data_IF_726966632733
#
_entry.id   IF_726966632733
#
_cell.length_a   1.000
_cell.length_b   1.000
_cell.length_c   1.000
_cell.angle_alpha   90.00
_cell.angle_beta   90.00
_cell.angle_gamma   90.00
#
_symmetry.space_group_name_H-M   'P 1'
#
loop_
_entity.id
_entity.type
_entity.pdbx_description
1 polymer ?
#
# COMPACT_ATOMS: atom_id res chain seq x y z
N UNK A 1 20.88 34.27 19.27
CA UNK A 1 20.39 35.49 18.18
C UNK A 1 18.84 34.81 18.72
N UNK A 2 18.12 35.28 18.14
CA UNK A 2 16.41 35.33 17.66
C UNK A 2 16.71 35.65 16.09
N UNK A 3 16.13 34.62 15.50
CA UNK A 3 16.89 34.61 13.59
C UNK A 3 15.16 35.23 13.79
N UNK A 4 14.66 36.42 13.84
CA UNK A 4 13.66 36.64 13.07
C UNK A 4 13.48 36.58 11.60
N UNK A 5 12.72 35.64 11.28
CA UNK A 5 12.68 34.96 10.11
C UNK A 5 11.92 36.27 9.56
N UNK A 6 11.83 37.06 8.27
CA UNK A 6 11.31 37.98 7.47
C UNK A 6 10.05 36.54 7.12
N UNK A 7 8.94 36.55 6.67
CA UNK A 7 8.26 36.30 5.89
C UNK A 7 8.20 37.26 4.94
N UNK A 8 9.55 36.85 3.97
CA UNK A 8 9.20 37.46 2.51
C UNK A 8 7.99 36.23 1.43
N UNK A 9 7.09 37.12 1.54
CA UNK A 9 6.09 36.75 0.62
C UNK A 9 6.26 36.51 -0.47
N UNK A 10 6.54 34.78 -0.59
CA UNK A 10 6.45 33.89 -2.37
C UNK A 10 4.66 34.49 -2.28
N UNK A 11 4.53 34.85 -3.58
CA UNK A 11 3.30 35.05 -4.47
C UNK A 11 2.29 33.64 -4.33
N UNK A 12 3.04 32.43 -3.87
CA UNK A 12 1.79 31.02 -3.49
C UNK A 12 2.08 31.01 -1.98
N UNK A 13 1.19 30.53 -0.83
CA UNK A 13 1.57 30.24 0.09
C UNK A 13 2.01 28.83 0.30
N UNK A 14 1.99 28.00 -0.62
CA UNK A 14 2.29 26.73 -0.92
C UNK A 14 3.14 26.51 -2.34
N UNK A 15 4.25 25.26 -2.30
CA UNK A 15 4.60 25.40 -3.22
C UNK A 15 4.49 24.87 -4.64
N UNK A 16 3.37 23.93 -4.25
CA UNK A 16 2.01 22.98 -5.55
C UNK A 16 0.85 23.99 -5.73
N UNK A 17 0.92 24.17 -7.10
CA UNK A 17 -0.15 25.57 -7.55
C UNK A 17 -1.13 24.31 -7.89
N UNK A 18 -2.65 24.55 -7.85
CA UNK A 18 -3.45 23.56 -7.78
C UNK A 18 -4.57 24.89 -8.82
N UNK A 19 -4.99 24.31 -10.16
CA UNK A 19 -5.72 24.94 -10.79
C UNK A 19 -7.26 24.83 -10.06
N UNK A 20 -8.12 26.24 -10.91
CA UNK A 20 -9.26 26.18 -10.70
C UNK A 20 -10.49 24.61 -11.06
N UNK A 21 -9.80 24.63 -12.27
CA UNK A 21 -10.51 23.18 -12.74
C UNK A 21 -10.46 21.87 -11.69
N UNK A 22 -8.72 21.71 -11.43
CA UNK A 22 -8.47 20.39 -10.58
C UNK A 22 -9.03 20.92 -8.76
N UNK A 23 -9.63 22.06 -8.25
CA UNK A 23 -10.29 22.29 -7.27
C UNK A 23 -11.48 21.78 -7.10
N UNK A 24 -12.20 21.96 -8.49
CA UNK A 24 -13.20 21.94 -8.50
C UNK A 24 -13.66 19.93 -8.97
N UNK A 25 -12.51 19.79 -9.58
CA UNK A 25 -12.79 18.12 -9.43
C UNK A 25 -12.35 17.83 -8.37
N UNK A 26 -11.73 18.12 -7.27
CA UNK A 26 -11.67 17.37 -6.11
C UNK A 26 -12.96 17.83 -4.98
N UNK A 27 -13.70 18.93 -5.44
CA UNK A 27 -14.71 19.46 -4.58
C UNK A 27 -15.79 18.46 -5.06
N UNK A 28 -16.07 17.65 -5.85
CA UNK A 28 -16.63 16.90 -6.98
C UNK A 28 -17.01 15.58 -5.89
N UNK A 29 -15.65 15.29 -6.11
CA UNK A 29 -14.93 13.84 -5.34
C UNK A 29 -15.99 13.83 -4.01
N UNK A 30 -16.78 12.60 -4.06
CA UNK A 30 -17.24 12.66 -2.25
C UNK A 30 -15.93 11.71 -1.69
N UNK A 31 -15.89 10.93 -2.66
CA UNK A 31 -14.34 10.09 -1.92
C UNK A 31 -13.28 11.34 -1.42
N UNK A 32 -12.87 11.47 -2.28
CA UNK A 32 -12.01 13.19 -1.55
C UNK A 32 -12.74 13.95 -0.52
N UNK A 33 -13.67 14.16 -0.11
CA UNK A 33 -14.33 14.77 0.81
C UNK A 33 -14.71 13.63 2.34
N UNK A 34 -14.70 12.73 1.57
CA UNK A 34 -15.03 11.41 3.01
C UNK A 34 -13.49 11.44 3.54
N UNK A 35 -12.28 11.44 2.92
CA UNK A 35 -10.88 11.70 3.43
C UNK A 35 -10.74 12.99 4.07
N UNK A 36 -10.94 13.98 3.66
CA UNK A 36 -10.23 15.28 3.99
C UNK A 36 -11.53 15.46 5.60
N UNK A 37 -13.02 14.78 5.72
CA UNK A 37 -13.35 14.50 6.80
C UNK A 37 -12.94 13.58 7.92
N UNK A 38 -12.41 12.28 7.79
CA UNK A 38 -11.42 11.23 8.21
C UNK A 38 -10.51 12.31 9.06
N UNK A 39 -9.41 12.83 7.95
CA UNK A 39 -7.91 13.50 8.15
C UNK A 39 -8.26 14.79 9.33
N UNK A 40 -9.26 15.27 9.00
CA UNK A 40 -9.54 16.31 10.13
C UNK A 40 -9.85 16.34 11.56
N UNK A 41 -10.22 14.72 11.30
CA UNK A 41 -10.63 14.34 12.96
C UNK A 41 -9.43 13.51 13.31
N UNK A 42 -8.71 13.03 12.60
CA UNK A 42 -7.43 11.60 13.43
C UNK A 42 -6.07 12.50 13.55
N UNK A 43 -5.48 13.93 12.44
CA UNK A 43 -4.77 14.46 12.44
C UNK A 43 -4.85 15.81 12.60
N UNK A 44 -5.54 16.25 12.60
CA UNK A 44 -6.25 18.13 13.08
C UNK A 44 -5.48 18.86 12.03
N UNK A 45 -5.76 19.99 12.52
CA UNK A 45 -5.24 20.89 11.72
C UNK A 45 -3.87 21.88 12.34
N UNK A 46 -3.06 21.06 13.12
CA UNK A 46 -1.86 22.03 14.41
C UNK A 46 -0.49 22.35 13.32
N UNK A 47 -1.12 23.52 13.48
CA UNK A 47 0.30 23.91 13.00
C UNK A 47 1.16 24.28 13.73
N UNK A 48 2.80 23.80 13.07
CA UNK A 48 3.84 24.37 14.62
C UNK A 48 4.22 26.01 14.78
N UNK A 49 5.23 26.13 15.09
CA UNK A 49 4.76 27.58 15.65
C UNK A 49 5.96 28.67 14.22
N UNK A 50 6.25 27.84 13.69
CA UNK A 50 7.47 28.38 12.11
C UNK A 50 5.97 28.96 11.35
N UNK A 51 4.59 28.03 11.43
CA UNK A 51 3.74 27.47 10.43
C UNK A 51 2.30 28.67 11.07
N UNK A 52 2.19 28.56 11.86
CA UNK A 52 1.00 29.43 12.20
C UNK A 52 0.43 30.25 11.86
N UNK A 53 1.03 31.40 11.07
CA UNK A 53 0.90 32.48 9.81
C UNK A 53 0.01 31.82 8.60
N UNK A 54 0.25 31.05 8.15
CA UNK A 54 -0.02 30.81 6.80
C UNK A 54 -1.26 30.07 6.50
N UNK A 55 -1.89 30.73 5.68
CA UNK A 55 -3.26 30.25 4.73
C UNK A 55 -3.90 28.89 4.94
N UNK A 56 -4.31 28.34 5.67
CA UNK A 56 -4.40 27.12 6.25
C UNK A 56 -5.23 26.72 5.36
N UNK A 57 -6.03 26.72 4.62
CA UNK A 57 -6.72 25.73 3.37
C UNK A 57 -5.93 25.55 2.93
N UNK A 58 -5.05 26.27 2.09
CA UNK A 58 -4.50 25.54 0.81
C UNK A 58 -3.30 24.44 1.52
N UNK A 59 -2.64 25.04 2.42
CA UNK A 59 -1.36 23.89 2.53
C UNK A 59 -3.01 22.44 3.28
N UNK A 60 -3.92 22.58 4.06
CA UNK A 60 -4.88 21.69 4.26
C UNK A 60 -5.06 20.68 2.89
N UNK A 61 -5.17 21.17 1.91
CA UNK A 61 -5.75 20.89 0.89
C UNK A 61 -4.47 19.97 -0.15
N UNK A 62 -3.00 20.60 -0.14
CA UNK A 62 -1.97 19.98 -0.44
C UNK A 62 -1.49 18.78 0.54
N UNK A 63 -1.77 18.81 1.73
CA UNK A 63 -1.58 17.81 2.72
C UNK A 63 -2.53 16.37 2.31
N UNK A 64 -3.65 16.63 2.28
CA UNK A 64 -5.11 15.62 1.87
C UNK A 64 -4.63 15.43 0.57
N UNK A 65 -3.72 15.76 -0.16
CA UNK A 65 -3.54 15.17 -1.69
C UNK A 65 -2.75 14.13 -1.39
N UNK A 66 -1.42 14.62 -0.82
CA UNK A 66 -0.34 14.15 -0.16
C UNK A 66 -0.77 12.79 -0.02
N UNK A 67 -1.45 12.48 1.35
CA UNK A 67 -2.11 11.54 2.05
C UNK A 67 -2.93 10.60 1.31
N UNK A 68 -3.55 11.19 0.00
CA UNK A 68 -4.40 10.23 -0.45
C UNK A 68 -3.70 9.61 -1.55
N UNK A 69 -2.31 10.08 -1.82
CA UNK A 69 -1.83 9.44 -2.76
C UNK A 69 -0.90 8.59 -2.42
N UNK A 70 -0.03 8.94 -0.77
CA UNK A 70 1.01 8.37 -0.20
C UNK A 70 0.42 7.10 0.37
N UNK A 71 -0.68 7.02 1.38
CA UNK A 71 -1.11 6.30 2.35
C UNK A 71 -1.53 4.75 1.56
N UNK A 72 -2.07 5.09 0.49
CA UNK A 72 -2.16 3.43 0.02
C UNK A 72 -0.72 2.98 -0.50
N UNK A 73 0.28 3.51 -0.31
CA UNK A 73 1.92 3.22 -1.02
C UNK A 73 2.04 2.54 0.14
N UNK A 74 1.78 2.95 1.39
CA UNK A 74 2.47 2.45 3.16
C UNK A 74 1.05 1.09 3.12
N UNK A 75 0.49 1.22 2.49
CA UNK A 75 -0.48 -0.13 2.83
C UNK A 75 -0.39 -0.77 2.08
N UNK A 76 0.77 -0.72 0.43
CA UNK A 76 0.67 -2.07 -0.10
C UNK A 76 1.95 -2.44 0.20
N UNK A 77 2.94 -1.76 0.91
CA UNK A 77 3.53 -2.23 1.80
C UNK A 77 3.64 -3.12 2.72
N UNK A 78 2.88 -2.70 3.43
CA UNK A 78 2.25 -3.62 5.02
C UNK A 78 1.59 -4.93 4.17
N UNK A 79 0.81 -4.48 2.69
CA UNK A 79 0.28 -6.30 2.70
C UNK A 79 1.43 -6.88 2.25
N UNK A 80 2.25 -6.57 0.75
CA UNK A 80 3.15 -7.03 0.93
C UNK A 80 4.23 -8.00 1.65
N UNK A 81 4.43 -6.97 3.00
CA UNK A 81 5.11 -7.66 4.35
C UNK A 81 4.19 -8.76 4.78
N UNK A 82 3.09 -8.66 4.60
CA UNK A 82 2.52 -9.53 5.43
C UNK A 82 1.93 -10.67 4.61
N UNK A 83 1.95 -10.90 2.98
CA UNK A 83 2.08 -11.81 2.02
C UNK A 83 3.18 -12.50 2.13
N UNK A 84 4.12 -11.94 2.26
CA UNK A 84 5.81 -12.32 2.46
C UNK A 84 6.16 -13.19 3.55
N UNK A 85 5.61 -12.68 4.78
CA UNK A 85 5.79 -13.51 6.06
C UNK A 85 4.85 -14.72 6.00
N UNK A 86 3.83 -14.68 5.30
CA UNK A 86 2.60 -16.21 5.05
C UNK A 86 3.26 -17.06 4.40
N UNK A 87 3.97 -16.50 3.31
CA UNK A 87 4.53 -17.44 2.29
C UNK A 87 5.62 -18.23 2.49
N UNK A 88 6.45 -17.16 2.97
CA UNK A 88 8.07 -17.60 3.36
C UNK A 88 7.96 -18.63 4.97
N UNK A 89 6.94 -18.28 5.55
CA UNK A 89 6.80 -18.62 7.03
C UNK A 89 8.14 -18.08 7.99
N UNK A 90 8.62 -16.77 7.68
CA UNK A 90 9.33 -15.82 8.22
C UNK A 90 9.03 -14.89 9.06
N UNK A 91 9.54 -14.41 9.94
CA UNK A 91 9.68 -13.05 10.57
C UNK A 91 10.90 -12.49 10.48
N UNK A 92 11.65 -13.01 9.45
CA UNK A 92 13.48 -12.18 9.17
C UNK A 92 12.89 -10.86 8.62
N UNK A 93 13.42 -9.81 8.01
CA UNK A 93 12.62 -9.22 7.08
C UNK A 93 13.53 -9.26 6.22
N UNK A 94 14.97 -9.56 6.16
CA UNK A 94 15.92 -9.64 5.40
C UNK A 94 15.42 -10.83 4.78
N UNK A 95 14.32 -11.70 5.24
CA UNK A 95 14.38 -13.09 3.50
C UNK A 95 13.16 -12.44 3.13
N UNK A 96 12.50 -11.84 3.65
CA UNK A 96 10.88 -11.10 3.26
C UNK A 96 10.72 -10.86 1.40
N UNK A 97 12.18 -10.11 0.88
CA UNK A 97 12.14 -10.03 -0.56
C UNK A 97 12.45 -11.21 -1.46
N UNK A 98 12.67 -12.82 -0.61
CA UNK A 98 12.51 -13.56 -1.31
C UNK A 98 10.87 -14.12 -1.60
N UNK A 99 10.54 -13.64 -1.36
CA UNK A 99 9.00 -14.07 -1.70
C UNK A 99 8.37 -13.29 -3.17
N UNK A 100 9.36 -12.58 -3.89
CA UNK A 100 9.09 -11.58 -4.77
C UNK A 100 10.39 -11.81 -5.57
N UNK A 101 10.09 -11.40 -7.39
CA UNK A 101 11.23 -12.03 -8.35
C UNK A 101 10.87 -10.54 -9.52
N UNK A 102 11.78 -10.28 -9.92
CA UNK A 102 12.07 -8.96 -11.13
C UNK A 102 11.60 -7.67 -10.04
N UNK A 103 11.21 -6.68 -10.63
CA UNK A 103 10.78 -5.40 -10.17
C UNK A 103 9.86 -5.64 -9.10
N UNK A 104 8.84 -6.17 -9.25
CA UNK A 104 8.32 -6.59 -7.68
C UNK A 104 9.17 -6.93 -6.40
N UNK A 105 10.35 -7.48 -6.28
CA UNK A 105 11.43 -7.07 -5.54
C UNK A 105 11.93 -6.12 -5.54
N UNK A 106 12.11 -5.26 -6.17
CA UNK A 106 13.12 -4.18 -6.39
C UNK A 106 12.19 -3.26 -5.53
N UNK A 107 11.01 -2.90 -6.33
CA UNK A 107 9.63 -2.02 -5.27
C UNK A 107 9.43 -2.52 -4.05
N UNK A 108 9.43 -3.86 -3.40
CA UNK A 108 9.14 -4.40 -2.09
C UNK A 108 10.47 -3.94 -1.33
N UNK A 109 11.59 -4.15 -1.69
CA UNK A 109 12.97 -3.84 -1.11
C UNK A 109 12.96 -1.82 -0.95
N UNK A 110 12.84 -1.67 -2.26
CA UNK A 110 12.67 0.12 -2.38
C UNK A 110 12.18 0.60 -1.61
N UNK A 111 11.07 0.41 -1.56
CA UNK A 111 9.42 1.05 -0.29
C UNK A 111 9.95 0.08 1.14
N UNK A 112 10.44 -0.47 1.51
CA UNK A 112 11.14 -1.20 2.35
C UNK A 112 11.90 -0.19 3.12
N UNK A 113 13.36 0.21 2.46
CA UNK A 113 14.25 1.54 2.56
C UNK A 113 13.54 2.66 2.82
N UNK A 114 12.85 3.41 1.73
CA UNK A 114 12.04 4.47 1.72
C UNK A 114 11.25 4.95 3.38
N UNK A 115 10.71 3.79 3.92
CA UNK A 115 9.55 4.29 5.12
C UNK A 115 10.46 3.81 5.89
N UNK A 116 11.25 2.71 5.85
CA UNK A 116 11.89 2.76 7.28
C UNK A 116 12.66 4.25 7.91
N UNK A 117 12.65 5.50 6.80
CA UNK A 117 12.67 6.89 7.43
C UNK A 117 11.80 7.61 7.11
N UNK A 118 10.76 7.61 6.11
CA UNK A 118 10.07 8.23 5.78
C UNK A 118 8.54 8.04 6.23
N UNK A 119 8.37 7.19 6.88
CA UNK A 119 6.53 6.37 7.04
C UNK A 119 6.12 7.79 7.68
N UNK A 120 6.73 8.21 8.87
CA UNK A 120 5.58 9.67 9.30
C UNK A 120 5.06 10.42 8.21
N UNK A 121 5.97 10.92 7.17
CA UNK A 121 5.62 11.83 6.29
C UNK A 121 4.50 11.43 5.16
N UNK A 122 5.25 9.80 4.85
CA UNK A 122 3.74 9.12 4.00
C UNK A 122 2.23 9.14 4.40
N UNK A 123 2.17 9.30 6.23
CA UNK A 123 1.11 9.25 6.45
C UNK A 123 0.53 10.73 6.96
N UNK A 124 1.24 11.34 6.97
CA UNK A 124 1.10 12.77 6.81
C UNK A 124 1.29 13.51 8.10
N UNK A 125 1.95 12.68 9.00
CA UNK A 125 2.06 13.02 10.37
C UNK A 125 2.53 14.26 11.02
N UNK A 126 2.38 15.12 11.59
CA UNK A 126 2.55 16.51 11.67
C UNK A 126 2.27 17.66 11.48
N UNK A 127 2.54 19.02 11.25
CA UNK A 127 2.50 19.78 11.08
C UNK A 127 1.77 19.92 9.20
N UNK A 128 0.99 20.31 8.99
CA UNK A 128 0.85 20.22 7.21
C UNK A 128 1.82 20.97 6.22
N UNK A 129 1.72 22.20 6.84
CA UNK A 129 3.10 23.00 6.07
C UNK A 129 4.56 22.26 5.84
N UNK A 130 5.02 21.73 6.88
CA UNK A 130 6.12 21.40 7.12
C UNK A 130 5.88 19.39 6.24
N UNK A 131 4.88 19.10 6.11
CA UNK A 131 4.58 17.39 4.97
C UNK A 131 4.50 18.26 3.66
N UNK A 132 3.88 19.18 3.45
CA UNK A 132 3.99 19.51 2.36
C UNK A 132 5.41 20.34 1.66
N UNK A 133 6.00 20.65 2.74
CA UNK A 133 7.26 21.31 2.40
C UNK A 133 8.50 19.89 1.81
N UNK A 134 8.22 18.98 3.22
CA UNK A 134 8.89 17.75 2.20
C UNK A 134 9.07 17.10 1.53
N UNK A 135 8.13 16.96 0.46
CA UNK A 135 7.72 16.92 -0.71
C UNK A 135 8.66 16.88 -1.52
N UNK A 136 9.49 18.11 -1.78
CA UNK A 136 10.08 18.65 -2.16
C UNK A 136 12.11 18.38 -1.82
N UNK A 137 11.97 17.84 -0.35
CA UNK A 137 13.36 17.70 0.27
C UNK A 137 14.50 16.97 -0.21
N UNK A 138 13.87 15.98 -1.22
CA UNK A 138 14.63 15.38 -1.62
C UNK A 138 14.06 14.50 -3.25
N UNK A 139 14.91 13.51 -3.95
CA UNK A 139 14.66 12.95 -5.30
C UNK A 139 13.82 11.70 -5.03
N UNK A 140 14.42 10.99 -3.84
CA UNK A 140 13.08 9.57 -3.84
C UNK A 140 11.80 10.17 -2.94
N UNK A 141 11.48 11.40 -2.59
CA UNK A 141 10.44 11.58 -1.95
C UNK A 141 9.76 12.38 -3.09
N UNK A 142 10.21 13.20 -4.14
CA UNK A 142 9.53 13.69 -5.58
C UNK A 142 9.26 12.18 -6.02
N UNK A 143 10.32 11.38 -6.46
CA UNK A 143 10.23 10.07 -7.76
C UNK A 143 8.78 9.26 -7.02
N UNK A 144 8.56 9.09 -5.60
CA UNK A 144 7.57 7.93 -5.05
C UNK A 144 6.06 8.60 -4.95
N UNK A 145 6.58 10.44 -4.59
CA UNK A 145 4.62 11.11 -4.84
C UNK A 145 4.58 11.00 -6.59
N UNK A 146 5.51 11.12 -7.58
CA UNK A 146 5.17 11.34 -8.87
C UNK A 146 4.78 9.45 -9.53
N UNK A 147 5.53 8.58 -8.98
CA UNK A 147 4.75 7.23 -9.02
C UNK A 147 3.07 6.96 -8.04
N UNK A 148 3.12 7.42 -7.18
CA UNK A 148 1.60 7.81 -6.62
C UNK A 148 0.34 8.25 -7.38
N UNK A 149 1.07 9.34 -7.94
CA UNK A 149 0.38 10.33 -9.31
C UNK A 149 -0.51 9.23 -10.60
N UNK A 150 1.20 8.51 -10.88
CA UNK A 150 0.69 7.49 -11.50
C UNK A 150 -0.28 6.12 -11.48
N UNK A 151 -0.21 5.82 -10.17
CA UNK A 151 -0.55 4.83 -9.97
C UNK A 151 -1.95 4.88 -9.46
N UNK A 152 -2.78 6.32 -9.23
CA UNK A 152 -3.90 7.29 -8.88
C UNK A 152 -4.43 6.92 -10.39
N UNK A 153 -3.97 7.19 -11.33
CA UNK A 153 -4.98 7.02 -12.71
C UNK A 153 -5.21 5.92 -13.39
N UNK A 154 -4.83 4.90 -12.64
CA UNK A 154 -4.88 3.41 -13.01
C UNK A 154 -5.98 3.31 -12.20
N UNK A 155 -7.32 3.06 -12.90
CA UNK A 155 -8.55 3.21 -12.55
C UNK A 155 -8.88 0.97 -12.45
N UNK A 156 -9.45 1.32 -11.25
CA UNK A 156 -9.26 -0.35 -10.70
C UNK A 156 -11.10 -0.33 -10.89
N UNK A 157 -11.51 -1.29 -12.13
CA UNK A 157 -13.14 -1.43 -12.34
C UNK A 157 -14.00 -2.08 -11.31
N UNK A 158 -13.35 -2.58 -10.10
CA UNK A 158 -14.02 -3.52 -8.92
C UNK A 158 -14.60 -1.95 -8.15
N UNK A 159 -15.13 -1.01 -9.08
CA UNK A 159 -16.04 0.22 -8.23
C UNK A 159 -17.64 -0.16 -7.95
N UNK A 160 -17.68 -1.08 -6.74
CA UNK A 160 -18.93 -1.27 -6.49
C UNK A 160 -19.81 -0.52 -5.96
N UNK A 161 -20.23 0.59 -6.69
CA UNK A 161 -20.80 1.73 -6.07
C UNK A 161 -19.75 2.32 -4.61
N UNK A 162 -19.06 2.27 -4.41
CA UNK A 162 -18.03 2.80 -3.18
C UNK A 162 -17.61 4.23 -3.88
N UNK A 163 -17.70 5.08 -2.77
CA UNK A 163 -17.02 6.94 -3.52
C UNK A 163 -15.38 6.23 -3.49
N UNK A 164 -14.92 6.44 -4.69
CA UNK A 164 -13.73 6.66 -5.04
C UNK A 164 -12.60 7.69 -5.32
N UNK A 165 -11.58 7.34 -4.79
CA UNK A 165 -10.49 8.91 -4.93
C UNK A 165 -10.53 9.28 -6.33
N UNK A 166 -10.58 10.54 -6.79
CA UNK A 166 -10.22 10.76 -8.58
C UNK A 166 -8.63 10.46 -8.60
N UNK A 167 -8.63 10.71 -9.43
CA UNK A 167 -7.07 10.70 -10.36
C UNK A 167 -6.54 11.64 -9.75
N UNK A 168 -5.18 11.63 -9.47
CA UNK A 168 -4.40 12.68 -9.21
C UNK A 168 -3.17 13.09 -10.37
N UNK A 169 -3.78 12.41 -11.52
CA UNK A 169 -2.35 12.81 -12.54
C UNK A 169 -2.35 14.57 -12.54
N UNK A 170 -3.65 15.23 -12.52
CA UNK A 170 -3.31 16.42 -12.62
C UNK A 170 -2.00 17.42 -12.03
N UNK A 171 -1.64 16.84 -10.77
CA UNK A 171 -1.24 17.08 -9.84
C UNK A 171 0.21 16.59 -10.04
N UNK A 172 0.45 15.78 -11.12
CA UNK A 172 2.13 15.56 -12.06
C UNK A 172 2.43 17.10 -12.46
N UNK A 173 2.06 18.14 -12.95
CA UNK A 173 1.91 19.20 -13.38
C UNK A 173 2.40 19.93 -11.86
N UNK A 174 1.40 20.28 -11.06
CA UNK A 174 1.75 20.53 -9.92
C UNK A 174 2.97 20.90 -9.80
N UNK A 175 3.64 19.25 -9.58
CA UNK A 175 4.88 18.80 -9.14
C UNK A 175 6.24 19.42 -9.87
N UNK A 176 5.98 19.28 -11.24
CA UNK A 176 6.90 19.83 -11.96
C UNK A 176 7.23 21.36 -11.92
N UNK A 177 5.75 22.46 -12.01
CA UNK A 177 6.63 23.60 -11.57
C UNK A 177 6.98 24.12 -10.20
N UNK A 178 6.19 23.08 -9.22
CA UNK A 178 7.42 23.29 -7.95
C UNK A 178 8.84 22.82 -7.97
N UNK A 179 8.98 21.79 -8.74
CA UNK A 179 10.48 21.48 -9.13
C UNK A 179 10.82 23.22 -9.83
N UNK A 180 10.47 23.25 -10.55
CA UNK A 180 10.86 24.32 -11.58
C UNK A 180 11.28 25.69 -11.26
N UNK A 181 10.37 25.89 -9.81
CA UNK A 181 10.25 27.15 -8.80
C UNK A 181 11.31 26.83 -8.04
N UNK A 182 11.76 25.79 -7.75
CA UNK A 182 12.51 25.19 -6.29
C UNK A 182 14.05 25.49 -6.54
N UNK A 183 15.00 26.53 -5.71
CA UNK A 183 16.21 26.78 -5.65
C UNK A 183 17.09 25.71 -5.76
N UNK A 184 16.63 23.84 -5.22
CA UNK A 184 17.53 23.25 -5.39
C UNK A 184 17.46 22.28 -6.28
N UNK A 185 16.20 22.27 -7.08
CA UNK A 185 16.00 21.25 -8.31
C UNK A 185 16.33 21.88 -9.73
N UNK A 186 15.79 23.60 -9.97
CA UNK A 186 15.22 24.10 -10.94
C UNK A 186 14.67 23.64 -12.20
N UNK A 187 14.43 24.23 -13.62
CA UNK A 187 13.59 22.94 -14.81
C UNK A 187 14.00 22.50 -15.16
N UNK A 188 15.29 21.71 -15.24
CA UNK A 188 15.79 20.72 -15.84
C UNK A 188 15.66 19.58 -15.09
N UNK A 189 15.04 19.51 -14.46
CA UNK A 189 15.56 18.14 -13.51
C UNK A 189 14.04 17.10 -13.33
N UNK A 190 13.19 17.62 -13.70
CA UNK A 190 12.07 16.65 -13.67
C UNK A 190 12.26 16.16 -14.86
N UNK A 191 12.55 16.02 -15.98
CA UNK A 191 13.07 15.28 -17.29
C UNK A 191 13.74 14.06 -16.80
N UNK A 192 14.60 14.03 -15.52
CA UNK A 192 15.49 13.45 -15.07
C UNK A 192 15.05 12.33 -14.20
N UNK A 193 14.02 13.16 -13.14
CA UNK A 193 13.04 12.12 -12.00
C UNK A 193 11.78 11.62 -12.42
N UNK A 194 11.54 11.91 -13.43
CA UNK A 194 9.87 11.14 -14.09
C UNK A 194 10.05 10.17 -14.64
N UNK A 195 11.37 9.34 -15.75
CA UNK A 195 11.40 8.21 -15.97
C UNK A 195 11.60 7.12 -15.08
N UNK A 196 12.20 7.67 -13.85
CA UNK A 196 12.25 6.91 -12.31
C UNK A 196 11.22 6.72 -11.50
N UNK A 197 10.43 7.57 -11.63
CA UNK A 197 9.20 7.44 -11.05
C UNK A 197 7.98 6.46 -12.12
N UNK A 198 8.04 6.54 -13.40
CA UNK A 198 7.12 5.21 -14.16
C UNK A 198 8.08 3.94 -14.19
N UNK A 199 9.34 3.56 -13.60
CA UNK A 199 10.01 2.81 -13.59
C UNK A 199 9.43 2.18 -12.19
N UNK A 200 9.25 3.39 -11.11
CA UNK A 200 8.64 2.62 -9.53
C UNK A 200 7.25 2.43 -10.20
N UNK A 201 6.55 3.22 -10.48
CA UNK A 201 4.92 2.80 -10.42
C UNK A 201 4.67 1.59 -11.60
N UNK A 202 5.90 1.40 -12.18
CA UNK A 202 5.46 -0.27 -12.61
C UNK A 202 5.87 -1.33 -12.01
N UNK A 203 6.97 -1.09 -10.97
CA UNK A 203 7.61 -2.21 -10.08
C UNK A 203 6.08 -2.12 -9.36
N UNK A 204 5.60 -1.08 -8.42
CA UNK A 204 4.64 -1.54 -7.64
C UNK A 204 3.57 -2.09 -8.59
N UNK A 205 3.03 -1.43 -9.35
CA UNK A 205 2.09 -2.33 -9.92
C UNK A 205 2.65 -4.58 -10.28
N UNK A 206 3.62 -4.57 -10.53
CA UNK A 206 4.23 -5.92 -10.52
C UNK A 206 4.36 -6.32 -8.73
N UNK A 207 4.47 -6.02 -7.90
CA UNK A 207 4.64 -6.20 -6.74
C UNK A 207 2.71 -6.37 -6.14
N UNK A 208 1.80 -5.27 -6.65
CA UNK A 208 0.57 -5.70 -6.51
C UNK A 208 0.20 -6.97 -6.93
N UNK A 209 0.53 -7.24 -8.18
CA UNK A 209 0.21 -8.72 -8.68
C UNK A 209 0.79 -9.89 -8.29
N UNK A 210 2.05 -9.82 -7.67
CA UNK A 210 2.89 -10.99 -6.86
C UNK A 210 2.03 -10.98 -5.82
N UNK A 211 1.85 -10.09 -5.11
CA UNK A 211 0.90 -10.10 -4.10
C UNK A 211 -0.48 -11.32 -3.99
N UNK A 212 -0.93 -10.51 -5.14
CA UNK A 212 -1.81 -11.23 -5.33
C UNK A 212 -2.13 -12.87 -5.83
N UNK A 213 -1.25 -13.12 -6.57
CA UNK A 213 -0.58 -14.24 -7.44
C UNK A 213 -0.06 -15.10 -6.22
N UNK A 214 0.36 -14.66 -5.02
CA UNK A 214 0.98 -15.48 -4.06
C UNK A 214 -0.43 -16.08 -3.45
N UNK A 215 -1.54 -14.77 -2.55
CA UNK A 215 -2.62 -15.22 -1.58
C UNK A 215 -3.45 -16.43 -2.61
N UNK A 216 -3.91 -15.96 -3.71
CA UNK A 216 -4.41 -16.87 -4.00
C UNK A 216 -3.96 -18.95 -4.53
N UNK A 217 -1.98 -18.39 -4.48
CA UNK A 217 -1.66 -20.17 -4.23
C UNK A 217 -1.91 -20.32 -2.51
N UNK A 218 -2.32 -19.59 -1.42
CA UNK A 218 -2.08 -20.01 -0.35
C UNK A 218 -3.51 -20.52 0.32
N UNK A 219 -4.58 -19.91 -0.98
CA UNK A 219 -6.10 -20.00 -0.07
C UNK A 219 -6.10 -21.75 -0.62
N UNK A 220 -6.42 -22.50 0.10
CA UNK A 220 -7.15 -24.15 0.35
C UNK A 220 -8.05 -23.93 -0.81
N UNK A 221 -8.33 -24.91 -1.46
CA UNK A 221 -9.06 -25.21 -3.05
C UNK A 221 -10.50 -25.94 -1.83
N UNK A 222 -11.03 -24.26 -2.02
CA UNK A 222 -12.78 -24.74 -1.52
C UNK A 222 -13.40 -25.30 -2.52
N UNK A 223 -14.74 -26.54 -1.50
CA UNK A 223 -15.04 -27.10 -2.67
C UNK A 223 -15.83 -26.61 -3.89
N UNK A 224 -15.99 -27.92 -4.61
CA UNK A 224 -16.37 -27.28 -6.04
C UNK A 224 -17.31 -26.13 -6.89
N UNK A 225 -17.90 -25.50 -6.29
CA UNK A 225 -18.30 -24.43 -6.75
C UNK A 225 -18.25 -23.19 -6.84
N UNK A 226 -16.97 -22.77 -6.61
CA UNK A 226 -16.74 -21.44 -6.15
C UNK A 226 -15.17 -21.22 -7.59
N UNK A 227 -15.84 -21.77 -8.79
CA UNK A 227 -14.92 -21.40 -9.80
C UNK A 227 -15.21 -19.50 -9.87
N UNK A 228 -14.54 -18.84 -9.36
CA UNK A 228 -14.97 -17.42 -9.50
C UNK A 228 -13.86 -17.04 -10.96
N UNK A 229 -14.67 -17.09 -11.91
CA UNK A 229 -14.32 -16.95 -13.72
C UNK A 229 -13.48 -15.54 -13.64
N UNK A 230 -11.88 -16.51 -13.70
CA UNK A 230 -11.05 -15.20 -13.78
C UNK A 230 -10.64 -15.14 -15.67
N UNK A 231 -11.78 -14.11 -16.24
CA UNK A 231 -12.12 -13.73 -16.97
C UNK A 231 -11.02 -12.94 -17.85
N UNK A 232 -10.47 -12.07 -16.41
CA UNK A 232 -9.95 -10.88 -16.42
C UNK A 232 -8.15 -10.02 -16.83
N UNK A 233 -7.50 -11.54 -16.85
CA UNK A 233 -6.17 -11.01 -17.56
C UNK A 233 -5.51 -12.69 -18.57
N UNK A 234 -6.31 -12.91 -19.99
CA UNK A 234 -5.23 -13.39 -20.81
C UNK A 234 -4.34 -12.74 -21.25
N UNK A 235 -3.45 -12.65 -21.26
CA UNK A 235 -2.17 -12.10 -22.25
C UNK A 235 -2.43 -12.70 -23.70
N UNK A 236 -3.70 -11.75 -24.39
CA UNK A 236 -3.73 -11.63 -25.49
C UNK A 236 -2.38 -11.47 -26.71
N UNK A 237 -1.42 -12.58 -26.36
CA UNK A 237 -0.12 -12.62 -27.44
C UNK A 237 -1.12 -13.28 -28.69
N UNK A 238 -1.36 -13.09 -29.80
CA UNK A 238 -1.75 -13.07 -30.94
C UNK A 238 -0.93 -14.34 -31.69
N UNK A 239 -1.22 -15.42 -31.24
CA UNK A 239 -0.59 -16.33 -32.64
C UNK A 239 -0.02 -17.41 -32.07
N UNK A 240 0.23 -17.88 -30.37
CA UNK A 240 0.91 -19.35 -30.55
C UNK A 240 0.58 -19.42 -28.64
N UNK A 241 -0.15 -21.01 -28.69
CA UNK A 241 -0.72 -21.69 -27.42
C UNK A 241 0.60 -21.74 -26.72
N UNK A 242 0.90 -21.22 -25.42
CA UNK A 242 1.60 -21.18 -24.64
C UNK A 242 1.74 -23.12 -24.22
N UNK A 243 2.33 -23.59 -24.81
CA UNK A 243 1.77 -25.57 -24.31
C UNK A 243 2.87 -25.31 -22.96
N UNK A 244 2.05 -25.94 -21.59
CA UNK A 244 2.78 -26.04 -20.71
C UNK A 244 4.16 -27.36 -21.09
N UNK A 245 5.20 -26.50 -20.11
CA UNK A 245 6.77 -27.75 -20.28
C UNK A 245 6.32 -29.16 -19.89
N UNK A 246 6.92 -30.00 -20.16
CA UNK A 246 6.96 -31.24 -19.63
C UNK A 246 7.32 -31.05 -17.88
N UNK A 247 8.23 -30.24 -17.47
CA UNK A 247 8.76 -29.75 -16.21
C UNK A 247 7.58 -29.74 -15.42
N UNK A 248 6.58 -28.59 -16.09
CA UNK A 248 5.56 -27.79 -15.46
C UNK A 248 4.52 -29.09 -15.38
N UNK A 249 4.32 -30.06 -15.87
CA UNK A 249 3.37 -30.86 -15.79
C UNK A 249 3.89 -31.96 -14.81
N UNK A 250 5.13 -31.77 -14.76
CA UNK A 250 5.97 -33.19 -13.41
C UNK A 250 5.31 -32.55 -12.53
N UNK A 251 5.86 -30.92 -12.40
CA UNK A 251 6.11 -30.75 -10.83
C UNK A 251 4.17 -30.79 -10.45
N UNK A 252 3.26 -30.26 -11.25
CA UNK A 252 1.79 -30.15 -11.10
C UNK A 252 1.57 -31.95 -10.43
N UNK A 253 1.98 -32.86 -11.15
CA UNK A 253 1.47 -34.44 -11.19
C UNK A 253 2.17 -34.51 -9.73
N UNK A 254 3.31 -33.87 -9.41
CA UNK A 254 3.90 -34.13 -7.70
C UNK A 254 3.57 -33.51 -6.50
N UNK A 255 3.07 -32.26 -6.51
CA UNK A 255 2.19 -31.62 -5.54
C UNK A 255 0.63 -31.90 -5.64
N UNK A 256 0.23 -32.75 -6.61
CA UNK A 256 -1.11 -33.60 -6.60
C UNK A 256 -1.00 -35.22 -5.78
N UNK A 257 0.74 -35.43 -6.36
CA UNK A 257 0.59 -36.68 -5.26
C UNK A 257 0.49 -36.53 -3.98
N UNK A 258 1.48 -35.68 -3.40
CA UNK A 258 1.75 -34.96 -1.92
C UNK A 258 0.43 -34.08 -1.54
N UNK A 259 -0.38 -33.96 -1.79
CA UNK A 259 -1.59 -33.68 -1.72
C UNK A 259 -2.23 -34.79 -1.27
N UNK A 260 -2.50 -35.69 -2.23
CA UNK A 260 -3.09 -36.67 -1.50
C UNK A 260 -2.71 -37.76 -0.79
N UNK A 261 -1.57 -37.76 -0.39
CA UNK A 261 -0.15 -38.33 0.33
C UNK A 261 -1.31 -38.02 1.79
N UNK A 262 -0.76 -36.24 2.04
CA UNK A 262 -1.21 -35.89 3.48
C UNK A 262 -2.81 -36.06 3.53
N UNK A 263 -3.32 -36.56 2.96
CA UNK A 263 -4.88 -36.46 3.32
C UNK A 263 -4.85 -38.05 3.63
N UNK A 264 -4.11 -38.76 3.03
CA UNK A 264 -4.12 -40.41 3.48
C UNK A 264 -3.72 -40.17 4.71
N UNK A 265 -2.56 -39.31 5.32
CA UNK A 265 -1.92 -39.26 6.38
C UNK A 265 -3.07 -39.04 7.53
N UNK A 266 -3.40 -37.53 7.41
CA UNK A 266 -4.51 -36.89 8.05
C UNK A 266 -5.87 -37.94 8.69
N UNK A 267 -6.24 -38.42 7.25
CA UNK A 267 -7.77 -39.62 7.48
C UNK A 267 -6.55 -41.02 8.44
N UNK A 268 -5.74 -41.56 8.23
CA UNK A 268 -4.96 -42.66 9.22
C UNK A 268 -4.98 -41.65 10.71
N UNK A 269 -4.72 -40.65 10.45
CA UNK A 269 -4.40 -40.32 12.05
C UNK A 269 -5.75 -39.87 12.89
N UNK A 270 -6.98 -39.52 12.31
CA UNK A 270 -8.20 -39.42 12.64
C UNK A 270 -9.20 -40.53 12.77
N UNK A 271 -9.01 -41.43 12.01
CA UNK A 271 -8.87 -43.31 12.08
C UNK A 271 -8.48 -43.33 13.40
N UNK A 272 -7.46 -43.63 13.49
CA UNK A 272 -6.65 -44.14 14.63
C UNK A 272 -7.55 -43.72 16.41
N UNK A 273 -7.79 -42.10 16.13
CA UNK A 273 -8.13 -41.35 17.15
C UNK A 273 -9.45 -42.00 17.83
N UNK A 274 -9.98 -42.72 19.19
CA UNK A 274 -10.99 -43.20 19.63
C UNK A 274 -11.97 -41.92 20.01
N UNK A 275 -13.15 -42.15 19.43
CA UNK A 275 -14.36 -41.34 19.89
C UNK A 275 -14.58 -41.59 21.51
N UNK A 276 -14.79 -42.52 21.74
CA UNK A 276 -14.95 -42.72 23.32
C UNK A 276 -14.21 -42.51 24.61
N UNK A 277 -13.15 -41.63 23.83
CA UNK A 277 -11.47 -41.39 24.87
C UNK A 277 -12.31 -39.59 25.69
N UNK A 278 -12.98 -39.22 24.63
CA UNK A 278 -13.33 -37.85 25.07
C UNK A 278 -14.65 -37.72 25.46
N UNK A 279 -15.45 -38.63 26.10
CA UNK A 279 -16.99 -38.83 26.88
C UNK A 279 -16.97 -38.62 28.00
N UNK A 280 -16.06 -38.17 28.94
CA UNK A 280 -16.03 -37.91 30.41
C UNK A 280 -16.86 -36.59 31.04
N UNK A 281 -18.05 -36.67 31.69
CA UNK A 281 -17.90 -35.31 31.76
C UNK A 281 -17.06 -34.47 33.00
N UNK A 282 -17.02 -33.03 32.80
CA UNK A 282 -15.92 -32.77 33.08
C UNK A 282 -16.88 -32.28 34.62
N UNK A 283 -15.99 -33.20 35.74
CA UNK A 283 -16.97 -32.63 37.12
C UNK A 283 -15.58 -32.02 37.34
N UNK A 284 -17.04 -30.89 38.65
CA UNK A 284 -16.69 -29.49 38.85
C UNK A 284 -16.16 -29.94 40.10
N UNK A 285 -15.01 -30.25 40.07
CA UNK A 285 -13.99 -30.09 41.81
C UNK A 285 -12.83 -29.33 41.35
N UNK A 286 -12.46 -28.59 40.07
CA UNK A 286 -11.94 -27.44 40.15
C UNK A 286 -12.25 -25.95 40.19
N UNK A 287 -13.39 -25.47 39.78
CA UNK A 287 -14.77 -24.37 40.19
C UNK A 287 -14.52 -24.27 41.88
N UNK A 288 -14.82 -25.48 42.74
CA UNK A 288 -15.12 -25.23 43.97
C UNK A 288 -13.71 -24.94 45.25
N UNK A 289 -12.83 -24.90 44.21
CA UNK A 289 -11.44 -24.83 45.54
C UNK A 289 -10.99 -23.11 45.42
N UNK A 290 -11.71 -22.36 44.69
CA UNK A 290 -11.15 -21.09 44.95
C UNK A 290 -12.71 -19.82 45.34
N UNK A 291 -13.92 -20.35 46.27
CA UNK A 291 -14.47 -19.88 46.89
C UNK A 291 -14.51 -20.32 48.49
N UNK A 292 -13.61 -20.87 49.01
CA UNK A 292 -13.49 -21.16 50.60
C UNK A 292 -12.14 -20.83 50.77
N UNK A 293 -11.64 -19.21 51.22
CA UNK A 293 -10.88 -18.61 52.32
C UNK A 293 -10.97 -17.36 52.03
N UNK A 294 -12.22 -16.91 53.12
CA UNK A 294 -12.25 -16.11 54.06
C UNK A 294 -10.81 -15.78 54.89
N UNK A 295 -10.30 -14.55 55.11
CA UNK A 295 -9.89 -13.95 55.82
C UNK A 295 -10.30 -12.22 55.15
#
# INVERSE_FOLDING_TARGET
>A
MKSTSFCVASPNPTPFIISVQDALLLDQSEGFGILRKHLSKTLGYGFCEEHECKSTEEWLIIRDILHALLAPVVALQDHATTVAQESLQTLRQEDMEYAFYGNARNAFVWLQSFMASELPWCLSVGCPACVVTQALDSESSIRLLLASCFLSAVQSDTDMGRPTLPSFEFFVRAIGQAMADDDLWGPDQFEEVEPKAITLQNSMQDLMYQCQTIELNMTPPDSPDSVVSMDFLKPTVDGMPIRRSSFARKQAKMLREEAQWLRSVVKNCWDTIDPEEYGAPITTEFVRRMSTVDV
#
